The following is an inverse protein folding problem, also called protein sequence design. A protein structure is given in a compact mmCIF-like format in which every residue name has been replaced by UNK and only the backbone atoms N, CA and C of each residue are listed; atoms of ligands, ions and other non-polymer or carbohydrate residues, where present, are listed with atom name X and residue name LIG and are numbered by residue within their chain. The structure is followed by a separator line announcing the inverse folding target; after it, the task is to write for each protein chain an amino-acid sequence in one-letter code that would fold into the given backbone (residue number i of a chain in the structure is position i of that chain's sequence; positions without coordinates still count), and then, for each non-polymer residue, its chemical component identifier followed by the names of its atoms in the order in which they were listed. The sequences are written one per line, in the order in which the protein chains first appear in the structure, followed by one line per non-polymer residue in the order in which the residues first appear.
data_IF_267107573710
#
_entry.id   IF_267107573710
#
_cell.length_a   1.000
_cell.length_b   1.000
_cell.length_c   1.000
_cell.angle_alpha   90.00
_cell.angle_beta   90.00
_cell.angle_gamma   90.00
#
_symmetry.space_group_name_H-M   'P 1'
#
loop_
_entity.id
_entity.type
_entity.pdbx_description
1 polymer ?
#
# COMPACT_ATOMS: atom_id res chain seq x y z
N UNK A 1 -5.17 -23.77 13.37
CA UNK A 1 -6.72 -23.34 13.26
C UNK A 1 -7.02 -21.77 13.30
N UNK A 2 -7.97 -21.08 12.05
CA UNK A 2 -7.79 -19.57 12.19
C UNK A 2 -8.84 -19.68 13.21
N UNK A 3 -8.37 -18.46 14.26
CA UNK A 3 -9.46 -17.98 15.50
C UNK A 3 -10.66 -17.02 14.80
N UNK A 4 -11.32 -17.59 13.95
CA UNK A 4 -12.45 -16.83 13.65
C UNK A 4 -13.78 -16.70 14.80
N UNK A 5 -13.88 -17.65 15.74
CA UNK A 5 -14.95 -17.27 16.56
C UNK A 5 -14.25 -16.40 17.71
N UNK A 6 -12.96 -16.26 17.88
CA UNK A 6 -12.91 -15.31 18.81
C UNK A 6 -12.58 -14.30 18.76
N UNK A 7 -13.04 -13.81 17.19
CA UNK A 7 -12.78 -12.49 16.81
C UNK A 7 -13.50 -11.89 17.42
N UNK A 8 -12.94 -10.64 18.50
CA UNK A 8 -13.18 -9.54 18.99
C UNK A 8 -13.90 -8.06 18.27
N UNK A 9 -12.93 -8.15 17.35
CA UNK A 9 -13.08 -7.07 16.55
C UNK A 9 -13.97 -7.68 15.51
N UNK A 10 -15.15 -7.11 15.09
CA UNK A 10 -16.32 -7.54 14.01
C UNK A 10 -15.80 -6.29 12.63
N UNK A 11 -15.67 -7.11 12.32
CA UNK A 11 -15.48 -6.85 10.30
C UNK A 11 -15.69 -5.52 9.67
N UNK A 12 -16.89 -5.01 10.06
CA UNK A 12 -17.39 -3.93 10.19
C UNK A 12 -17.04 -2.78 10.54
N UNK A 13 -16.39 -2.64 12.12
CA UNK A 13 -16.08 -1.98 12.65
C UNK A 13 -14.35 -1.48 12.30
N UNK A 14 -13.70 -2.30 12.09
CA UNK A 14 -12.28 -2.50 11.44
C UNK A 14 -12.47 -1.79 9.69
N UNK A 15 -13.89 -1.98 9.03
CA UNK A 15 -13.84 -1.43 7.75
C UNK A 15 -14.02 -0.12 7.90
N UNK A 16 -14.72 0.55 8.94
CA UNK A 16 -15.01 1.73 8.81
C UNK A 16 -13.61 2.68 9.56
N UNK A 17 -12.99 2.14 10.23
CA UNK A 17 -11.67 2.59 11.01
C UNK A 17 -10.47 2.66 9.75
N UNK A 18 -11.07 1.94 9.11
CA UNK A 18 -10.27 1.60 7.62
C UNK A 18 -10.23 2.65 6.93
N UNK A 19 -11.52 3.03 5.79
CA UNK A 19 -12.38 3.93 5.79
C UNK A 19 -11.93 5.65 5.85
N UNK A 20 -12.02 5.82 7.51
CA UNK A 20 -11.59 6.89 8.13
C UNK A 20 -10.44 7.46 8.00
N UNK A 21 -9.70 5.95 8.06
CA UNK A 21 -8.33 6.61 8.03
C UNK A 21 -7.66 6.74 7.22
N UNK A 22 -8.31 5.89 5.78
CA UNK A 22 -8.11 6.15 4.27
C UNK A 22 -6.75 4.94 4.34
N UNK A 23 -7.20 3.67 4.96
CA UNK A 23 -5.60 3.07 4.77
C UNK A 23 -6.65 1.51 4.27
N UNK A 24 -5.72 0.59 3.68
CA UNK A 24 -6.46 -0.37 3.01
C UNK A 24 -6.33 -1.88 4.50
N UNK A 25 -7.65 -1.96 4.59
CA UNK A 25 -7.99 -3.04 5.62
C UNK A 25 -7.37 -4.35 4.64
N UNK A 26 -6.67 -4.96 5.64
CA UNK A 26 -6.05 -6.85 5.04
C UNK A 26 -6.67 -8.05 6.15
N UNK A 27 -7.33 -8.86 5.90
CA UNK A 27 -7.58 -9.54 7.05
C UNK A 27 -6.70 -10.72 6.49
N UNK A 28 -5.82 -10.93 7.27
CA UNK A 28 -4.90 -12.70 7.19
C UNK A 28 -4.66 -12.94 8.01
N UNK A 29 -4.44 -14.39 8.29
CA UNK A 29 -4.60 -15.40 8.71
C UNK A 29 -3.22 -16.29 8.46
N UNK A 30 -2.47 -16.30 10.23
CA UNK A 30 -0.95 -16.89 10.07
C UNK A 30 -0.97 -18.32 9.46
N UNK A 31 -1.93 -18.35 9.71
CA UNK A 31 -2.23 -20.15 8.95
C UNK A 31 -2.47 -20.26 7.22
N UNK A 32 -2.82 -19.45 6.86
CA UNK A 32 -2.71 -19.28 5.42
C UNK A 32 -1.63 -18.21 4.73
N UNK A 33 -0.52 -18.87 4.47
CA UNK A 33 0.28 -18.03 4.40
C UNK A 33 0.26 -17.26 3.18
N UNK A 34 -1.24 -18.07 1.90
CA UNK A 34 -1.36 -17.17 0.93
C UNK A 34 -1.75 -15.74 1.37
N UNK A 35 -2.19 -15.75 2.00
CA UNK A 35 -3.33 -14.67 2.73
C UNK A 35 -2.28 -13.29 3.20
N UNK A 36 -1.15 -13.72 3.49
CA UNK A 36 -0.26 -13.08 4.11
C UNK A 36 0.84 -12.57 2.93
N UNK A 37 0.84 -12.39 1.90
CA UNK A 37 1.65 -12.15 0.65
C UNK A 37 1.15 -10.99 0.06
N UNK A 38 -0.16 -11.01 -0.28
CA UNK A 38 -0.54 -10.02 -0.88
C UNK A 38 -0.34 -8.89 0.14
N UNK A 39 -0.84 -8.50 1.11
CA UNK A 39 -0.52 -7.01 2.17
C UNK A 39 1.13 -6.89 2.30
N UNK A 40 2.44 -7.67 1.83
CA UNK A 40 3.74 -7.56 2.15
C UNK A 40 3.59 -7.15 0.61
N UNK A 41 3.38 -7.50 0.14
CA UNK A 41 3.58 -7.29 -1.49
C UNK A 41 2.55 -5.93 -1.61
N UNK A 42 1.96 -5.19 -1.72
CA UNK A 42 1.10 -4.16 -1.45
C UNK A 42 1.93 -3.24 -0.72
N UNK A 43 2.19 -3.21 0.66
CA UNK A 43 3.58 -2.54 1.61
C UNK A 43 4.74 -2.33 0.74
N UNK A 44 5.55 -3.25 0.78
CA UNK A 44 6.57 -3.62 -0.57
C UNK A 44 6.76 -2.13 -1.74
N UNK A 45 5.32 -2.17 -2.39
CA UNK A 45 5.03 -1.52 -3.41
C UNK A 45 4.67 -0.40 -3.22
N UNK A 46 4.09 0.21 -1.86
CA UNK A 46 4.17 1.23 -1.37
C UNK A 46 5.76 2.09 -0.63
N UNK A 47 6.17 1.08 -0.48
CA UNK A 47 7.25 1.67 0.34
C UNK A 47 9.03 2.18 -0.99
N UNK A 48 8.59 0.66 -1.93
CA UNK A 48 9.51 0.55 -2.89
C UNK A 48 9.48 2.17 -3.90
N UNK A 49 7.91 2.79 -3.81
CA UNK A 49 8.21 3.87 -4.56
C UNK A 49 9.39 4.39 -4.69
N UNK A 50 10.34 4.38 -5.86
CA UNK A 50 11.73 4.96 -5.75
C UNK A 50 11.12 6.63 -6.31
N UNK A 51 12.05 7.55 -5.51
CA UNK A 51 10.72 8.77 -5.34
C UNK A 51 11.55 9.75 -6.81
N UNK A 52 10.06 9.28 -8.01
CA UNK A 52 10.38 8.83 -9.27
C UNK A 52 9.99 10.30 -9.93
N UNK A 53 10.01 11.45 -8.45
CA UNK A 53 10.68 13.29 -8.79
C UNK A 53 11.55 13.17 -7.60
N UNK A 54 12.60 13.82 -7.75
CA UNK A 54 13.88 14.03 -6.63
C UNK A 54 12.71 15.36 -6.42
N UNK A 55 12.14 15.59 -4.63
CA UNK A 55 11.41 16.51 -4.59
C UNK A 55 12.37 17.68 -4.21
N UNK A 56 14.03 17.36 -4.12
CA UNK A 56 14.73 18.07 -4.11
C UNK A 56 14.53 19.01 -5.70
N UNK A 57 14.41 20.19 -5.44
CA UNK A 57 15.04 21.38 -7.02
C UNK A 57 16.37 20.83 -7.45
N UNK A 58 16.71 20.27 -7.76
CA UNK A 58 18.38 20.74 -7.99
C UNK A 58 18.53 21.46 -8.91
N UNK A 59 19.01 22.92 -8.59
CA UNK A 59 19.28 23.88 -9.33
C UNK A 59 20.32 23.36 -10.80
N UNK A 60 19.76 23.82 -11.94
CA UNK A 60 20.95 23.71 -13.54
C UNK A 60 20.41 22.13 -14.09
N UNK A 61 19.07 21.15 -13.59
CA UNK A 61 18.67 20.42 -14.36
C UNK A 61 17.64 21.07 -15.46
N UNK A 62 18.19 21.33 -16.73
CA UNK A 62 17.24 21.65 -17.99
C UNK A 62 16.64 20.52 -18.37
N UNK A 63 15.27 19.94 -18.41
CA UNK A 63 14.31 19.31 -18.80
C UNK A 63 14.75 19.38 -20.51
N UNK A 64 15.60 18.39 -20.92
CA UNK A 64 15.84 17.69 -22.14
C UNK A 64 13.92 17.74 -22.59
N UNK A 65 13.40 17.71 -23.53
CA UNK A 65 12.18 17.98 -23.50
C UNK A 65 11.88 16.37 -24.89
N UNK A 66 10.96 15.75 -24.12
CA UNK A 66 10.08 14.76 -24.71
C UNK A 66 9.51 15.53 -25.89
N UNK A 67 9.77 15.47 -27.33
CA UNK A 67 9.64 15.92 -28.04
C UNK A 67 8.30 15.04 -28.51
N UNK A 68 6.99 15.26 -28.67
CA UNK A 68 5.59 14.20 -29.32
C UNK A 68 5.25 14.85 -30.14
N UNK A 69 5.78 15.38 -30.86
CA UNK A 69 5.40 15.67 -32.16
C UNK A 69 5.61 14.52 -33.43
N UNK A 70 4.58 13.78 -33.60
CA UNK A 70 3.99 13.07 -34.76
C UNK A 70 3.01 12.59 -34.49
#
# INVERSE_FOLDING_TARGET
MDLLEQRQVETEAAQQWARAEKVRLWEVTVTDRKTLLEPFTFLASKLSQSQNKSTFPLPGRKSKGNNCDN
#
